data_IF_774503009729
#
_entry.id   IF_774503009729
#
_cell.length_a   1.000
_cell.length_b   1.000
_cell.length_c   1.000
_cell.angle_alpha   90.00
_cell.angle_beta   90.00
_cell.angle_gamma   90.00
#
_symmetry.space_group_name_H-M   'P 1'
#
loop_
_entity.id
_entity.type
_entity.pdbx_description
1 polymer ?
#
# COMPACT_ATOMS: atom_id res chain seq x y z
N UNK A 1 21.01 -23.60 -19.97
CA UNK A 1 21.35 -22.55 -18.80
C UNK A 1 20.35 -21.02 -19.45
N UNK A 2 19.31 -20.88 -18.84
CA UNK A 2 19.09 -19.39 -18.67
C UNK A 2 19.96 -18.26 -17.94
N UNK A 3 20.31 -17.19 -18.60
CA UNK A 3 20.87 -16.27 -18.19
C UNK A 3 19.72 -15.23 -18.01
N UNK A 4 19.37 -15.35 -16.73
CA UNK A 4 17.99 -14.33 -16.64
C UNK A 4 19.56 -13.00 -16.56
N UNK A 5 18.91 -11.75 -17.19
CA UNK A 5 19.94 -10.74 -16.66
C UNK A 5 19.72 -10.34 -15.50
N UNK A 6 20.72 -9.85 -14.59
CA UNK A 6 20.33 -8.77 -13.28
C UNK A 6 19.78 -8.10 -13.75
N UNK A 7 18.84 -7.56 -12.41
CA UNK A 7 18.28 -5.86 -13.19
C UNK A 7 19.35 -5.11 -12.91
N UNK A 8 19.75 -3.77 -13.57
CA UNK A 8 21.02 -2.98 -13.42
C UNK A 8 20.51 -2.58 -12.45
N UNK A 9 21.85 -2.58 -11.24
CA UNK A 9 21.95 -1.58 -10.30
C UNK A 9 21.94 -0.76 -10.17
N UNK A 10 20.93 0.30 -9.90
CA UNK A 10 20.61 1.97 -10.08
C UNK A 10 19.62 2.23 -10.64
N UNK A 11 18.76 1.49 -11.34
CA UNK A 11 17.19 1.64 -11.80
C UNK A 11 16.32 2.45 -10.68
N UNK A 12 16.47 3.87 -10.33
CA UNK A 12 15.19 4.57 -9.68
C UNK A 12 13.97 4.28 -10.57
N UNK A 13 12.59 3.11 -10.05
CA UNK A 13 11.57 3.07 -10.67
C UNK A 13 10.54 4.49 -10.76
N UNK A 14 10.21 5.39 -11.13
CA UNK A 14 9.29 5.83 -11.71
C UNK A 14 8.33 5.35 -11.38
N UNK A 15 7.17 5.51 -10.39
CA UNK A 15 5.65 4.88 -10.47
C UNK A 15 5.22 5.71 -11.42
N UNK A 16 4.24 5.91 -12.00
CA UNK A 16 2.76 6.93 -12.59
C UNK A 16 1.76 7.03 -11.63
N UNK A 17 1.26 8.13 -11.57
CA UNK A 17 0.38 8.22 -10.99
C UNK A 17 -0.85 7.17 -10.86
N UNK A 18 -1.43 6.18 -11.96
CA UNK A 18 -2.05 5.63 -12.42
C UNK A 18 -1.70 3.92 -11.90
N UNK A 19 -0.49 3.64 -11.71
CA UNK A 19 0.28 3.43 -10.82
C UNK A 19 -0.16 3.01 -9.51
N UNK A 20 0.24 4.37 -8.67
CA UNK A 20 0.32 4.63 -7.56
C UNK A 20 -1.38 4.48 -7.36
N UNK A 21 -2.59 5.21 -7.99
CA UNK A 21 -3.97 5.03 -7.61
C UNK A 21 -4.68 3.34 -7.91
N UNK A 22 -3.76 2.59 -8.71
CA UNK A 22 -3.96 1.03 -8.86
C UNK A 22 -3.86 0.65 -7.43
N UNK A 23 -2.97 0.46 -6.79
CA UNK A 23 -2.12 -0.13 -5.51
C UNK A 23 -2.69 0.43 -4.76
N UNK A 24 -3.13 1.59 -4.54
CA UNK A 24 -3.90 2.55 -3.70
C UNK A 24 -5.60 1.55 -3.80
N UNK A 25 -6.17 1.68 -4.75
CA UNK A 25 -7.42 0.64 -4.76
C UNK A 25 -7.35 -0.88 -4.12
N UNK A 26 -6.02 -1.47 -4.76
CA UNK A 26 -5.63 -2.71 -4.01
C UNK A 26 -5.64 -2.96 -2.22
N UNK A 27 -4.96 -2.17 -2.10
CA UNK A 27 -4.99 -1.97 -0.60
C UNK A 27 -5.86 -1.63 0.10
N UNK A 28 -6.82 -0.65 -0.12
CA UNK A 28 -8.40 -0.39 0.33
C UNK A 28 -9.07 -1.45 0.11
N UNK A 29 -9.04 -2.22 -1.09
CA UNK A 29 -9.96 -3.57 -0.83
C UNK A 29 -9.46 -4.61 0.21
N UNK A 30 -8.27 -4.76 0.31
CA UNK A 30 -7.78 -5.56 1.62
C UNK A 30 -8.34 -4.69 2.90
N UNK A 31 -8.01 -3.34 3.28
CA UNK A 31 -8.64 -2.61 4.34
C UNK A 31 -9.85 -2.88 5.00
N UNK A 32 -10.51 -2.92 3.56
CA UNK A 32 -12.18 -2.89 3.57
C UNK A 32 -12.37 -4.83 3.95
N UNK A 33 -11.59 -5.59 3.72
CA UNK A 33 -11.92 -6.94 3.92
C UNK A 33 -11.74 -6.90 5.64
N UNK A 34 -10.52 -6.96 5.77
CA UNK A 34 -10.09 -7.04 7.27
C UNK A 34 -10.86 -6.03 8.20
N UNK A 35 -11.60 -4.97 7.75
CA UNK A 35 -11.96 -3.99 8.75
C UNK A 35 -13.39 -3.86 8.37
N UNK A 36 -14.11 -4.11 7.41
CA UNK A 36 -15.09 -4.04 6.85
C UNK A 36 -15.71 -2.79 6.11
N UNK A 37 -14.49 -1.81 6.11
CA UNK A 37 -14.65 -0.66 5.12
C UNK A 37 -13.16 0.42 5.99
N UNK A 38 -12.71 0.84 4.64
CA UNK A 38 -11.44 2.06 5.09
C UNK A 38 -11.68 2.68 6.45
N UNK A 39 -12.95 3.27 6.53
CA UNK A 39 -13.44 4.31 7.48
C UNK A 39 -12.98 3.39 8.69
N UNK A 40 -13.37 2.55 9.15
CA UNK A 40 -13.03 1.72 10.31
C UNK A 40 -11.73 1.67 10.20
N UNK A 41 -11.02 0.97 9.11
CA UNK A 41 -9.79 0.30 9.68
C UNK A 41 -9.00 1.32 10.02
N UNK A 42 -9.52 3.11 9.49
CA UNK A 42 -8.79 4.16 9.69
C UNK A 42 -8.71 4.59 11.76
N UNK A 43 -10.21 4.45 11.79
CA UNK A 43 -10.99 4.37 13.07
C UNK A 43 -9.98 3.92 14.49
N UNK A 44 -9.89 2.63 13.85
CA UNK A 44 -9.29 0.93 14.94
C UNK A 44 -7.36 1.56 14.61
N UNK A 45 -6.88 2.19 13.73
CA UNK A 45 -5.54 2.45 13.18
C UNK A 45 -5.44 3.33 14.74
N UNK A 46 -6.35 4.53 14.82
CA UNK A 46 -5.89 5.52 15.99
C UNK A 46 -6.21 4.82 17.63
N UNK A 47 -7.04 3.83 17.84
CA UNK A 47 -7.25 2.87 18.84
C UNK A 47 -5.93 1.83 19.36
N UNK A 48 -5.32 1.60 17.98
CA UNK A 48 -3.64 0.66 18.10
C UNK A 48 -4.52 -0.94 18.55
N UNK A 49 -5.93 -0.87 18.19
CA UNK A 49 -6.58 -2.06 18.24
C UNK A 49 -7.06 -2.75 16.89
N UNK A 50 -5.67 -3.97 16.44
CA UNK A 50 -5.78 -3.98 15.28
C UNK A 50 -4.00 -5.20 15.20
N UNK A 51 -4.46 -6.28 14.76
CA UNK A 51 -2.96 -7.25 14.65
C UNK A 51 -2.41 -6.55 14.08
N UNK A 52 -0.93 -7.30 14.54
CA UNK A 52 0.10 -6.57 14.23
C UNK A 52 0.53 -6.33 12.53
N UNK A 53 -0.27 -7.82 12.00
CA UNK A 53 0.10 -8.03 10.22
C UNK A 53 -0.90 -6.81 9.38
N UNK A 54 -1.68 -6.46 9.88
CA UNK A 54 -1.84 -5.37 9.51
C UNK A 54 -1.55 -4.05 9.28
N UNK A 55 -0.50 -3.67 10.04
CA UNK A 55 0.28 -2.75 10.28
C UNK A 55 0.80 -1.88 8.86
N UNK A 56 1.21 -3.17 8.04
CA UNK A 56 1.46 -2.82 6.87
C UNK A 56 0.21 -2.19 5.54
N UNK A 57 -0.50 -2.28 5.94
CA UNK A 57 -1.73 -1.70 5.27
C UNK A 57 -1.71 -0.27 5.69
N UNK A 58 -1.50 0.16 6.51
CA UNK A 58 -1.91 1.59 6.96
C UNK A 58 -0.44 2.27 6.80
N UNK A 59 0.75 1.50 6.60
CA UNK A 59 1.64 2.06 6.25
C UNK A 59 1.65 2.52 4.49
N UNK A 60 1.03 0.98 3.92
CA UNK A 60 1.24 2.11 2.97
C UNK A 60 -0.16 2.38 2.06
N UNK A 61 -1.24 2.41 2.94
CA UNK A 61 -2.32 3.66 2.65
C UNK A 61 -2.03 4.99 2.60
N UNK A 62 -1.35 4.95 3.74
CA UNK A 62 -0.41 6.64 4.02
C UNK A 62 0.27 7.03 2.97
N UNK A 63 1.33 6.41 2.87
CA UNK A 63 2.24 6.49 1.77
C UNK A 63 2.00 6.48 0.50
N UNK A 64 0.72 5.71 -0.21
CA UNK A 64 0.12 6.20 -1.03
C UNK A 64 -0.37 6.97 -0.93
N UNK A 65 -1.51 7.70 -0.35
CA UNK A 65 -1.62 8.85 -0.18
C UNK A 65 -1.60 9.82 -0.36
N UNK A 66 0.14 10.35 0.18
CA UNK A 66 0.99 10.74 0.51
C UNK A 66 1.87 11.40 -1.08
N UNK A 67 2.21 10.17 -1.64
CA UNK A 67 2.62 10.16 -3.09
C UNK A 67 1.66 10.96 -3.99
N UNK A 68 0.43 10.49 -3.29
CA UNK A 68 -1.01 11.48 -4.37
C UNK A 68 -1.16 12.53 -4.07
N UNK A 69 -0.39 13.28 -3.05
CA UNK A 69 -1.01 14.63 -2.56
C UNK A 69 -2.35 14.61 -2.16
N UNK A 70 -3.22 13.60 -1.73
CA UNK A 70 -4.39 13.64 -1.20
C UNK A 70 -4.62 13.17 -0.02
#
# INVERSE_FOLDING_TARGET
>A
MSTAVAPPRGVVRHLSRDEIEARLRIVEAEMTRYFGSVDNALRQEYTGDYPSEQLRLFTEYHGMKFLLGA
#
